data_IF_297524164246
#
_entry.id   IF_297524164246
#
_cell.length_a   1.000
_cell.length_b   1.000
_cell.length_c   1.000
_cell.angle_alpha   90.00
_cell.angle_beta   90.00
_cell.angle_gamma   90.00
#
_symmetry.space_group_name_H-M   'P 1'
#
loop_
_entity.id
_entity.type
_entity.pdbx_description
1 polymer ?
#
# COMPACT_ATOMS: atom_id res chain seq x y z
N UNK A 1 30.98 -35.63 -6.88
CA UNK A 1 30.32 -35.17 -5.51
C UNK A 1 30.46 -33.56 -6.16
N UNK A 2 29.46 -33.01 -6.56
CA UNK A 2 29.26 -31.44 -7.02
C UNK A 2 28.25 -30.75 -6.60
N UNK A 3 28.54 -29.63 -5.50
CA UNK A 3 26.87 -29.69 -5.15
C UNK A 3 26.96 -28.35 -6.35
N UNK A 4 25.84 -28.15 -7.52
CA UNK A 4 25.35 -26.73 -8.26
C UNK A 4 24.56 -26.08 -7.04
N UNK A 5 24.95 -25.05 -6.67
CA UNK A 5 24.31 -24.05 -5.57
C UNK A 5 24.26 -23.13 -6.74
N UNK A 6 22.76 -23.01 -7.23
CA UNK A 6 22.35 -21.98 -7.95
C UNK A 6 22.04 -20.61 -7.09
N UNK A 7 22.74 -19.33 -7.26
CA UNK A 7 22.60 -18.85 -6.77
C UNK A 7 21.69 -17.64 -7.13
N UNK A 8 20.39 -17.98 -6.29
CA UNK A 8 19.10 -16.62 -7.11
C UNK A 8 19.43 -14.79 -6.57
N UNK A 9 19.77 -14.60 -7.32
CA UNK A 9 19.72 -13.07 -7.26
C UNK A 9 18.70 -12.50 -7.29
N UNK A 10 17.96 -12.29 -6.44
CA UNK A 10 16.78 -11.74 -6.55
C UNK A 10 17.10 -10.06 -6.95
N UNK A 11 16.83 -9.87 -7.50
CA UNK A 11 16.66 -8.38 -8.64
C UNK A 11 15.43 -7.70 -7.76
N UNK A 12 15.52 -6.82 -6.97
CA UNK A 12 14.51 -6.40 -5.75
C UNK A 12 14.51 -4.96 -6.79
N UNK A 13 13.02 -4.70 -7.53
CA UNK A 13 13.19 -3.31 -8.51
C UNK A 13 13.39 -2.51 -7.18
N UNK A 14 13.75 -1.06 -7.58
CA UNK A 14 13.00 -0.16 -6.55
C UNK A 14 11.73 0.50 -6.69
N UNK A 15 11.62 0.06 -5.50
CA UNK A 15 9.98 1.11 -5.11
C UNK A 15 10.47 2.52 -5.84
N UNK A 16 8.83 2.15 -6.99
CA UNK A 16 8.63 3.71 -7.77
C UNK A 16 7.91 3.96 -6.66
N UNK A 17 8.69 5.59 -6.35
CA UNK A 17 8.15 6.95 -5.96
C UNK A 17 6.61 6.60 -5.50
N UNK A 18 5.60 6.46 -4.69
CA UNK A 18 4.64 6.54 -3.90
C UNK A 18 3.40 7.84 -5.09
N UNK A 19 3.11 7.74 -6.09
CA UNK A 19 2.55 8.92 -6.76
C UNK A 19 1.06 8.61 -5.75
N UNK A 20 0.43 10.01 -4.99
CA UNK A 20 0.15 10.22 -4.29
C UNK A 20 -1.27 9.49 -4.27
N UNK A 21 -2.09 8.83 -3.20
CA UNK A 21 -2.87 7.92 -3.09
C UNK A 21 -3.94 8.50 -4.00
N UNK A 22 -3.50 7.65 -4.90
CA UNK A 22 -5.31 7.51 -5.66
C UNK A 22 -6.28 6.78 -5.20
N UNK A 23 -7.07 7.50 -5.12
CA UNK A 23 -8.45 7.17 -4.20
C UNK A 23 -9.03 6.03 -5.06
N UNK A 24 -9.42 4.79 -4.17
CA UNK A 24 -9.78 3.67 -4.82
C UNK A 24 -11.67 4.09 -5.23
N UNK A 25 -11.94 3.91 -6.00
CA UNK A 25 -13.63 4.64 -6.14
C UNK A 25 -14.31 3.50 -5.57
N UNK A 26 -15.23 3.33 -5.12
CA UNK A 26 -16.19 2.46 -4.55
C UNK A 26 -17.35 2.22 -5.71
N UNK A 27 -17.71 1.21 -6.08
CA UNK A 27 -19.08 0.75 -7.07
C UNK A 27 -19.88 0.09 -6.31
N UNK A 28 -20.75 0.56 -5.90
CA UNK A 28 -21.97 0.03 -4.78
C UNK A 28 -23.26 -0.88 -5.73
N UNK A 29 -23.09 -2.13 -6.33
CA UNK A 29 -23.85 -1.98 -7.22
C UNK A 29 -24.97 -3.10 -6.31
N UNK A 30 -26.30 -3.59 -6.41
CA UNK A 30 -27.24 -4.34 -5.71
C UNK A 30 -27.88 -4.89 -6.99
N UNK A 31 -27.62 -6.76 -6.56
CA UNK A 31 -28.06 -7.46 -8.12
C UNK A 31 -29.73 -7.86 -7.01
N UNK A 32 -30.51 -7.92 -8.52
CA UNK A 32 -31.98 -8.51 -7.55
C UNK A 32 -32.46 -9.69 -8.50
N UNK A 33 -32.37 -11.39 -7.90
CA UNK A 33 -33.38 -11.90 -8.59
C UNK A 33 -34.40 -11.37 -9.40
N UNK A 34 -35.34 -11.87 -10.89
CA UNK A 34 -36.34 -11.24 -11.14
C UNK A 34 -37.97 -11.81 -9.89
N UNK A 35 -37.86 -12.23 -9.21
CA UNK A 35 -38.84 -12.76 -8.90
C UNK A 35 -39.19 -11.39 -7.37
N UNK A 36 -38.22 -10.87 -7.35
CA UNK A 36 -37.68 -9.80 -5.94
C UNK A 36 -38.20 -8.22 -6.55
N UNK A 37 -38.27 -8.11 -7.95
CA UNK A 37 -38.30 -7.26 -8.48
C UNK A 37 -38.95 -5.92 -7.78
N UNK A 38 -39.95 -5.69 -7.71
CA UNK A 38 -40.94 -5.70 -6.52
C UNK A 38 -40.17 -5.06 -5.35
N UNK A 39 -39.11 -4.91 -5.24
CA UNK A 39 -38.14 -4.24 -4.00
C UNK A 39 -37.67 -3.33 -4.57
N UNK A 40 -37.15 -3.41 -5.62
CA UNK A 40 -36.11 -1.93 -6.56
C UNK A 40 -36.17 -0.70 -6.34
N UNK A 41 -37.96 -0.40 -5.71
CA UNK A 41 -38.18 1.08 -5.76
C UNK A 41 -38.27 1.08 -3.94
N UNK A 42 -37.41 0.14 -3.28
CA UNK A 42 -36.99 0.75 -1.85
C UNK A 42 -35.52 0.34 -1.24
N UNK A 43 -35.06 0.70 -2.05
CA UNK A 43 -33.59 0.40 -2.34
C UNK A 43 -32.85 1.66 -2.13
N UNK A 44 -32.06 2.01 -1.48
CA UNK A 44 -31.51 3.11 -1.52
C UNK A 44 -31.32 3.53 -3.19
N UNK A 45 -31.54 5.11 -3.13
CA UNK A 45 -31.38 5.93 -4.59
C UNK A 45 -29.81 6.33 -4.85
N UNK A 46 -28.82 5.91 -4.05
CA UNK A 46 -27.53 6.17 -4.87
C UNK A 46 -26.91 5.07 -5.22
N UNK A 47 -27.44 3.53 -5.23
CA UNK A 47 -27.10 2.49 -5.58
C UNK A 47 -27.09 2.06 -7.04
N UNK A 48 -26.51 1.25 -7.96
CA UNK A 48 -26.73 0.19 -9.19
C UNK A 48 -27.39 -0.31 -9.20
N UNK A 49 -28.64 -0.63 -9.63
CA UNK A 49 -29.49 -1.54 -9.06
C UNK A 49 -29.46 -2.07 -10.67
N UNK A 50 -29.19 -3.57 -10.74
CA UNK A 50 -29.49 -4.42 -11.59
C UNK A 50 -30.47 -5.90 -11.32
N UNK A 51 -31.29 -5.97 -12.64
CA UNK A 51 -32.12 -6.96 -12.66
C UNK A 51 -31.76 -8.09 -13.22
N UNK A 52 -30.93 -9.32 -12.84
CA UNK A 52 -30.83 -10.27 -13.52
C UNK A 52 -31.94 -11.00 -14.89
N UNK A 53 -31.93 -11.19 -15.82
CA UNK A 53 -32.85 -11.68 -16.77
C UNK A 53 -33.27 -12.87 -16.17
N UNK A 54 -34.78 -13.12 -16.84
CA UNK A 54 -35.10 -14.61 -16.39
C UNK A 54 -34.49 -15.81 -17.32
N UNK A 55 -33.69 -15.63 -17.80
CA UNK A 55 -32.82 -17.06 -18.65
C UNK A 55 -31.15 -16.75 -18.47
N UNK A 56 -31.11 -15.66 -17.41
CA UNK A 56 -29.50 -15.63 -17.42
C UNK A 56 -29.29 -15.35 -15.77
N UNK A 57 -28.23 -16.43 -15.35
CA UNK A 57 -28.15 -16.42 -13.77
C UNK A 57 -26.71 -15.63 -13.61
N UNK A 58 -25.93 -15.45 -14.44
CA UNK A 58 -24.77 -14.84 -14.74
C UNK A 58 -25.03 -12.73 -13.80
N UNK A 59 -24.42 -12.25 -13.48
CA UNK A 59 -24.14 -10.49 -13.78
C UNK A 59 -23.33 -10.53 -14.84
N UNK A 60 -24.03 -9.75 -15.81
CA UNK A 60 -22.65 -9.04 -16.80
C UNK A 60 -22.17 -7.86 -15.96
N UNK A 61 -21.51 -7.57 -15.26
CA UNK A 61 -20.59 -6.42 -14.75
C UNK A 61 -19.53 -6.42 -15.55
N UNK A 62 -19.17 -5.24 -16.06
CA UNK A 62 -18.05 -4.90 -16.47
C UNK A 62 -16.50 -5.31 -15.71
N UNK A 63 -15.93 -6.28 -16.27
CA UNK A 63 -14.79 -6.23 -14.85
C UNK A 63 -14.65 -5.19 -14.87
N UNK A 64 -13.89 -4.56 -13.40
CA UNK A 64 -12.56 -3.17 -13.41
C UNK A 64 -11.81 -3.47 -14.37
N UNK A 65 -11.39 -2.74 -15.29
CA UNK A 65 -10.13 -2.83 -16.06
C UNK A 65 -9.36 -3.12 -14.73
N UNK A 66 -7.62 -3.23 -15.77
CA UNK A 66 -6.73 -3.94 -14.49
C UNK A 66 -5.91 -2.28 -14.25
N UNK A 67 -6.07 -1.30 -14.56
CA UNK A 67 -5.61 -0.04 -14.78
C UNK A 67 -6.61 0.74 -14.07
N UNK A 68 -7.79 0.23 -13.59
CA UNK A 68 -9.10 0.89 -13.02
C UNK A 68 -9.40 0.66 -11.46
N UNK A 69 -8.25 1.57 -10.86
CA UNK A 69 -8.53 1.66 -9.28
C UNK A 69 -9.96 1.38 -8.59
N UNK A 70 -11.01 0.50 -9.30
CA UNK A 70 -12.50 0.22 -8.60
C UNK A 70 -12.38 -1.11 -7.79
N UNK A 71 -13.21 -0.49 -6.67
CA UNK A 71 -13.39 -1.93 -5.81
C UNK A 71 -14.92 -1.92 -6.12
N UNK A 72 -15.83 -3.01 -6.74
CA UNK A 72 -17.34 -3.10 -6.75
C UNK A 72 -17.60 -4.02 -5.40
N UNK A 73 -18.48 -3.05 -4.78
CA UNK A 73 -19.26 -3.58 -3.72
C UNK A 73 -20.34 -4.40 -4.57
N UNK A 74 -20.57 -5.79 -4.42
CA UNK A 74 -21.48 -6.19 -4.98
C UNK A 74 -22.97 -6.55 -3.52
N UNK A 75 -24.29 -5.99 -3.46
CA UNK A 75 -24.40 -7.02 -2.63
C UNK A 75 -26.25 -7.92 -3.71
N UNK A 76 -26.20 -8.92 -3.80
CA UNK A 76 -27.30 -9.83 -4.15
C UNK A 76 -28.43 -10.14 -2.96
N UNK A 77 -29.34 -9.02 -3.89
CA UNK A 77 -30.75 -9.94 -2.90
C UNK A 77 -31.48 -11.19 -3.92
N UNK A 78 -31.39 -12.24 -3.39
CA UNK A 78 -31.97 -13.54 -3.75
C UNK A 78 -32.80 -14.41 -2.97
N UNK A 79 -33.58 -14.92 -3.98
CA UNK A 79 -34.04 -16.77 -2.94
C UNK A 79 -33.44 -17.41 -2.54
N UNK A 80 -33.45 -17.98 -1.69
CA UNK A 80 -32.97 -19.84 -1.16
C UNK A 80 -33.22 -20.38 -2.68
N UNK A 81 -34.22 -20.90 -3.06
CA UNK A 81 -33.71 -21.32 -4.27
C UNK A 81 -33.49 -20.88 -5.57
N UNK A 82 -32.97 -20.01 -5.64
CA UNK A 82 -31.87 -19.30 -6.67
C UNK A 82 -30.85 -19.70 -6.34
N UNK A 83 -29.93 -19.17 -4.96
CA UNK A 83 -28.81 -19.95 -4.71
C UNK A 83 -28.48 -20.93 -4.26
N UNK A 84 -29.38 -21.51 -4.09
CA UNK A 84 -28.75 -23.58 -4.50
C UNK A 84 -29.04 -24.09 -5.81
N UNK A 85 -30.01 -23.25 -6.23
CA UNK A 85 -29.29 -23.49 -8.34
C UNK A 85 -28.50 -23.14 -8.36
N UNK A 86 -28.24 -22.10 -8.65
CA UNK A 86 -27.02 -21.55 -9.18
C UNK A 86 -25.34 -21.08 -8.22
N UNK A 87 -25.56 -21.85 -7.56
CA UNK A 87 -24.24 -21.60 -6.04
C UNK A 87 -22.73 -22.23 -6.81
N UNK A 88 -22.63 -23.06 -7.84
CA UNK A 88 -21.53 -23.11 -8.24
C UNK A 88 -20.77 -22.14 -9.34
N UNK A 89 -22.23 -21.30 -10.08
CA UNK A 89 -21.36 -20.57 -11.31
C UNK A 89 -21.33 -19.67 -10.78
N UNK A 90 -22.02 -19.08 -9.59
CA UNK A 90 -21.89 -17.61 -8.91
C UNK A 90 -20.40 -17.82 -8.39
N UNK A 91 -19.91 -18.72 -7.90
CA UNK A 91 -19.14 -19.06 -6.68
C UNK A 91 -17.52 -19.02 -8.15
N UNK A 92 -17.65 -19.72 -8.91
CA UNK A 92 -16.42 -19.52 -10.02
C UNK A 92 -16.40 -18.15 -10.55
N UNK A 93 -18.04 -17.22 -10.87
CA UNK A 93 -18.11 -15.79 -11.44
C UNK A 93 -17.60 -15.16 -10.00
N UNK A 94 -17.52 -15.31 -8.60
CA UNK A 94 -16.54 -14.57 -7.84
C UNK A 94 -15.37 -14.43 -7.61
N UNK A 95 -14.22 -15.75 -7.82
CA UNK A 95 -13.15 -16.18 -7.75
C UNK A 95 -12.59 -15.60 -8.91
N UNK A 96 -13.11 -15.32 -9.90
CA UNK A 96 -12.93 -14.67 -11.53
C UNK A 96 -12.59 -13.35 -11.31
N UNK A 97 -13.06 -12.34 -10.28
CA UNK A 97 -12.94 -11.37 -9.97
C UNK A 97 -12.41 -10.80 -8.89
N UNK A 98 -11.53 -10.99 -8.15
CA UNK A 98 -11.20 -10.46 -6.70
C UNK A 98 -11.23 -8.97 -6.42
N UNK A 99 -11.56 -8.59 -7.13
CA UNK A 99 -11.95 -6.68 -6.96
C UNK A 99 -13.30 -6.77 -6.72
N UNK A 100 -14.21 -7.83 -6.53
CA UNK A 100 -15.31 -8.23 -6.48
C UNK A 100 -15.77 -8.23 -4.62
N UNK A 101 -16.29 -7.49 -3.68
CA UNK A 101 -16.70 -7.87 -2.61
C UNK A 101 -18.16 -8.27 -2.86
N UNK A 102 -18.54 -9.64 -2.44
CA UNK A 102 -19.96 -9.80 -2.38
C UNK A 102 -20.52 -10.24 -1.57
N UNK A 103 -22.00 -10.34 -1.18
CA UNK A 103 -22.41 -9.98 -0.20
C UNK A 103 -24.04 -10.73 -0.57
N UNK A 104 -24.20 -11.84 -0.03
CA UNK A 104 -25.89 -12.59 -0.20
C UNK A 104 -26.99 -12.24 0.73
N UNK A 105 -27.96 -11.33 0.45
CA UNK A 105 -29.33 -11.02 1.21
C UNK A 105 -30.32 -12.12 0.66
N UNK A 106 -30.84 -13.33 1.69
CA UNK A 106 -31.22 -14.28 1.51
C UNK A 106 -32.96 -13.79 1.62
N UNK A 107 -33.56 -14.33 0.67
CA UNK A 107 -35.09 -14.50 1.69
C UNK A 107 -35.47 -15.82 1.12
N UNK A 108 -36.25 -16.48 3.06
CA UNK A 108 -36.18 -17.97 3.10
C UNK A 108 -37.40 -18.03 3.66
N UNK A 109 -38.28 -18.96 3.34
CA UNK A 109 -39.29 -19.66 4.61
C UNK A 109 -38.55 -20.38 5.73
N UNK A 110 -37.18 -21.22 5.57
CA UNK A 110 -37.00 -22.09 5.95
C UNK A 110 -36.09 -21.84 7.24
N UNK A 111 -35.55 -21.96 7.90
CA UNK A 111 -34.12 -21.30 8.84
C UNK A 111 -33.11 -23.09 8.31
N UNK A 112 -32.02 -21.63 7.80
CA UNK A 112 -30.95 -22.90 6.72
C UNK A 112 -29.77 -23.43 8.06
N UNK A 113 -29.17 -24.28 7.76
CA UNK A 113 -28.05 -24.89 8.13
C UNK A 113 -26.66 -24.14 7.50
N UNK A 114 -25.82 -23.99 8.20
CA UNK A 114 -24.46 -23.16 7.60
C UNK A 114 -24.19 -24.05 6.46
N UNK A 115 -24.11 -25.09 6.61
CA UNK A 115 -23.78 -25.92 5.17
C UNK A 115 -24.54 -26.10 4.10
N UNK A 116 -25.89 -25.49 4.22
CA UNK A 116 -26.77 -25.70 2.62
C UNK A 116 -26.32 -25.01 1.45
N UNK A 117 -25.21 -24.30 1.52
CA UNK A 117 -24.70 -23.67 0.24
C UNK A 117 -23.14 -24.15 -0.28
N UNK A 118 -23.08 -24.95 0.32
CA UNK A 118 -21.23 -25.63 -0.19
C UNK A 118 -21.32 -25.46 -1.54
N UNK A 119 -20.32 -24.99 -2.24
CA UNK A 119 -19.33 -24.50 -1.89
C UNK A 119 -19.30 -23.21 -1.57
N UNK A 120 -20.20 -22.49 -2.00
CA UNK A 120 -20.07 -21.01 -1.51
C UNK A 120 -20.19 -20.84 -0.22
N UNK A 121 -19.08 -20.12 0.47
CA UNK A 121 -18.90 -19.94 2.05
C UNK A 121 -19.91 -19.00 2.65
N UNK A 122 -19.69 -19.48 3.71
CA UNK A 122 -21.17 -19.08 4.63
C UNK A 122 -20.81 -17.72 5.22
N UNK A 123 -19.99 -17.68 5.29
CA UNK A 123 -19.43 -15.91 4.97
C UNK A 123 -19.95 -14.62 4.40
N UNK A 124 -20.34 -15.49 3.15
CA UNK A 124 -20.54 -14.42 2.12
C UNK A 124 -22.10 -14.16 2.39
N UNK A 125 -22.69 -14.68 3.09
CA UNK A 125 -24.24 -14.72 3.19
C UNK A 125 -24.52 -14.06 4.15
N UNK A 126 -24.80 -12.52 4.00
CA UNK A 126 -24.86 -11.40 5.29
C UNK A 126 -26.27 -11.53 6.49
N UNK A 127 -27.17 -12.00 5.22
CA UNK A 127 -28.18 -12.34 6.28
C UNK A 127 -29.60 -12.72 5.63
N UNK A 128 -30.16 -13.82 6.32
CA UNK A 128 -31.67 -14.39 5.91
C UNK A 128 -32.76 -14.26 6.19
N UNK A 129 -33.74 -13.11 5.39
CA UNK A 129 -35.04 -12.81 5.93
C UNK A 129 -35.94 -13.35 5.38
N UNK A 130 -36.89 -13.06 6.06
CA UNK A 130 -38.60 -13.97 5.67
C UNK A 130 -39.05 -13.70 4.39
N UNK A 131 -40.15 -14.25 3.84
CA UNK A 131 -40.37 -14.06 2.18
C UNK A 131 -42.02 -12.72 2.87
N UNK A 132 -42.11 -12.15 3.94
CA UNK A 132 -42.83 -10.94 4.18
C UNK A 132 -42.40 -10.12 4.76
N UNK A 133 -40.76 -9.36 4.20
CA UNK A 133 -40.57 -8.32 4.81
C UNK A 133 -41.13 -6.69 4.47
N UNK A 134 -41.01 -5.97 5.00
CA UNK A 134 -41.33 -4.94 5.13
C UNK A 134 -40.33 -4.25 3.82
N UNK A 135 -41.17 -3.65 2.70
CA UNK A 135 -39.68 -3.05 1.99
C UNK A 135 -38.47 -1.29 2.91
N UNK A 136 -39.49 -1.57 3.80
CA UNK A 136 -38.72 -0.32 4.63
C UNK A 136 -37.48 -0.99 5.44
N UNK A 137 -37.83 -1.91 6.10
CA UNK A 137 -36.77 -3.50 6.44
C UNK A 137 -35.61 -3.52 5.54
N UNK A 138 -36.15 -4.04 4.58
CA UNK A 138 -35.47 -4.53 3.78
C UNK A 138 -34.11 -3.41 2.78
N UNK A 139 -35.04 -2.01 2.65
CA UNK A 139 -33.79 -0.81 2.29
C UNK A 139 -32.80 -0.53 3.54
N UNK A 140 -33.22 -1.01 4.59
CA UNK A 140 -32.13 -0.86 5.85
C UNK A 140 -31.50 -1.94 6.25
N UNK A 141 -31.86 -2.87 6.00
CA UNK A 141 -30.34 -4.30 5.74
C UNK A 141 -29.42 -3.84 4.97
N UNK A 142 -30.06 -3.40 3.25
CA UNK A 142 -29.41 -3.37 1.79
C UNK A 142 -28.12 -2.05 2.22
N UNK A 143 -28.36 -1.24 3.03
CA UNK A 143 -27.95 0.12 3.50
C UNK A 143 -26.49 -0.44 4.24
N UNK A 144 -27.19 -1.51 5.50
CA UNK A 144 -26.64 -1.55 6.43
C UNK A 144 -25.35 -2.87 5.88
N UNK A 145 -25.83 -3.52 4.80
CA UNK A 145 -25.11 -4.67 4.27
C UNK A 145 -23.85 -4.10 3.27
N UNK A 146 -24.09 -2.99 2.89
CA UNK A 146 -23.05 -1.63 2.20
C UNK A 146 -22.26 -1.01 3.21
N UNK A 147 -22.50 -0.78 4.20
CA UNK A 147 -21.30 -0.26 5.34
C UNK A 147 -21.15 -1.21 5.38
N UNK A 148 -21.36 -2.26 5.74
CA UNK A 148 -20.34 -3.28 6.33
C UNK A 148 -19.56 -3.94 5.26
N UNK A 149 -19.59 -3.85 4.18
CA UNK A 149 -18.68 -3.96 2.84
C UNK A 149 -17.79 -2.94 3.04
N UNK A 150 -17.61 -1.71 2.81
CA UNK A 150 -16.89 -0.10 2.98
C UNK A 150 -16.12 -0.31 3.80
N UNK A 151 -16.76 -0.75 5.32
CA UNK A 151 -16.00 -0.99 6.73
C UNK A 151 -14.64 -2.19 6.29
N UNK A 152 -15.16 -3.19 5.41
CA UNK A 152 -14.35 -4.71 5.70
C UNK A 152 -13.07 -3.98 4.71
N UNK A 153 -13.40 -3.30 3.62
CA UNK A 153 -12.83 -2.99 2.49
C UNK A 153 -11.46 -1.54 3.46
N UNK A 154 -12.21 -0.72 4.07
CA UNK A 154 -11.40 -0.04 4.93
C UNK A 154 -10.36 -0.45 5.49
N UNK A 155 -10.87 -1.54 6.25
CA UNK A 155 -10.33 -2.49 7.39
C UNK A 155 -9.06 -2.93 6.69
N UNK A 156 -9.28 -4.06 5.66
CA UNK A 156 -8.20 -4.47 4.84
C UNK A 156 -7.24 -3.48 4.11
N UNK A 157 -7.98 -2.67 3.83
CA UNK A 157 -6.87 -1.33 3.48
C UNK A 157 -5.58 -0.98 4.25
N UNK A 158 -6.19 -0.48 5.78
CA UNK A 158 -5.63 -0.37 6.56
C UNK A 158 -4.61 -1.17 7.42
N UNK A 159 -4.86 -2.77 7.16
CA UNK A 159 -3.77 -4.03 7.61
C UNK A 159 -3.03 -3.84 6.81
N UNK A 160 -3.24 -3.94 5.27
CA UNK A 160 -2.15 -4.06 4.45
C UNK A 160 -1.00 -2.41 4.59
N UNK A 161 -1.53 -1.52 4.91
CA UNK A 161 -0.75 -0.24 5.06
C UNK A 161 0.19 -0.45 6.53
N UNK A 162 -0.67 -0.94 7.66
CA UNK A 162 0.17 -1.61 8.65
C UNK A 162 1.13 -2.52 8.55
N UNK A 163 0.73 -3.23 7.56
CA UNK A 163 1.71 -4.49 7.60
C UNK A 163 3.25 -3.72 6.30
N UNK A 164 2.97 -3.22 5.68
CA UNK A 164 3.72 -2.32 4.49
C UNK A 164 4.81 -1.59 5.51
N UNK A 165 4.35 -0.82 6.30
CA UNK A 165 5.20 -0.19 7.24
C UNK A 165 5.34 -0.73 8.03
N UNK A 166 5.39 -2.09 8.46
CA UNK A 166 6.12 -2.68 9.76
C UNK A 166 7.19 -3.09 9.49
N UNK A 167 7.11 -3.56 7.70
CA UNK A 167 8.14 -4.44 7.38
C UNK A 167 9.03 -3.29 6.91
N UNK A 168 9.07 -1.93 6.55
CA UNK A 168 9.51 -1.14 6.31
C UNK A 168 10.37 -0.59 7.75
N UNK A 169 9.84 -0.83 8.53
CA UNK A 169 10.31 -0.49 10.00
C UNK A 169 11.24 -1.42 10.29
N UNK A 170 10.93 -2.34 10.13
CA UNK A 170 12.00 -3.69 10.34
C UNK A 170 13.22 -3.84 9.30
N UNK A 171 12.86 -3.21 8.06
CA UNK A 171 14.05 -3.02 7.02
C UNK A 171 15.11 -2.38 8.09
N UNK A 172 14.74 -1.00 8.31
CA UNK A 172 15.89 0.04 8.85
C UNK A 172 16.01 -0.16 10.54
N UNK A 173 15.23 -1.39 11.23
CA UNK A 173 16.01 -1.58 12.29
C UNK A 173 17.42 -2.75 12.11
N UNK A 174 17.14 -3.50 11.03
CA UNK A 174 18.11 -4.62 10.64
C UNK A 174 19.08 -3.93 10.32
N UNK A 175 19.06 -2.91 9.14
CA UNK A 175 20.06 -2.16 8.62
C UNK A 175 20.77 -1.41 10.02
N UNK A 176 19.75 -0.33 10.97
CA UNK A 176 20.89 -0.07 11.89
C UNK A 176 21.36 -0.82 13.02
N UNK A 177 20.88 -2.14 13.04
CA UNK A 177 21.59 -3.13 13.39
C UNK A 177 22.75 -3.69 12.77
N UNK A 178 23.01 -4.00 11.78
CA UNK A 178 24.20 -4.46 10.95
C UNK A 178 25.42 -3.31 11.19
N UNK A 179 24.86 -2.05 10.62
CA UNK A 179 25.87 -0.69 10.89
C UNK A 179 26.49 -0.84 12.20
N UNK A 180 25.53 -1.13 13.26
CA UNK A 180 25.75 -1.05 15.16
C UNK A 180 26.89 -1.90 14.85
N UNK A 181 26.91 -3.07 14.30
CA UNK A 181 28.03 -4.36 14.58
C UNK A 181 28.72 -4.76 14.35
N UNK A 182 29.02 -3.29 12.80
CA UNK A 182 30.18 -3.19 11.93
C UNK A 182 31.48 -3.13 12.57
N UNK A 183 32.78 -3.69 12.47
CA UNK A 183 34.31 -2.97 13.26
C UNK A 183 34.71 -2.53 12.20
N UNK A 184 34.60 -3.20 11.15
CA UNK A 184 35.65 -2.44 9.64
C UNK A 184 35.20 -0.87 9.94
N UNK A 185 35.41 -0.04 9.39
CA UNK A 185 35.07 1.64 9.55
C UNK A 185 35.02 1.94 7.91
N UNK A 186 35.97 1.60 6.97
CA UNK A 186 35.61 1.27 5.66
C UNK A 186 34.11 0.80 5.47
N UNK A 187 34.33 -0.48 5.75
CA UNK A 187 32.68 -1.21 6.05
C UNK A 187 31.57 -0.16 5.89
N UNK A 188 31.78 -0.15 7.01
CA UNK A 188 30.31 0.54 8.01
C UNK A 188 30.09 2.02 7.15
N UNK A 189 31.11 2.75 6.87
CA UNK A 189 31.35 4.36 5.70
C UNK A 189 30.39 3.73 4.65
N UNK A 190 30.46 2.61 4.10
CA UNK A 190 29.91 2.32 2.88
C UNK A 190 28.48 2.09 3.17
N UNK A 191 28.08 1.04 4.19
CA UNK A 191 27.04 0.64 4.51
C UNK A 191 26.43 1.79 4.88
N UNK A 192 26.87 3.00 5.72
CA UNK A 192 25.93 4.18 6.53
C UNK A 192 25.59 4.62 4.94
N UNK A 193 26.60 5.15 3.73
CA UNK A 193 26.09 6.03 2.77
C UNK A 193 25.44 5.27 2.06
N UNK A 194 25.33 4.15 1.36
CA UNK A 194 24.55 3.07 0.53
C UNK A 194 22.89 3.35 1.12
N UNK A 195 22.81 2.77 2.72
CA UNK A 195 21.30 3.03 3.50
C UNK A 195 21.12 4.49 3.66
N UNK A 196 21.87 5.71 3.85
CA UNK A 196 21.17 7.20 3.64
C UNK A 196 20.85 7.33 2.08
N UNK A 197 21.39 6.89 1.41
CA UNK A 197 21.03 7.25 -0.24
C UNK A 197 19.93 6.58 -0.65
N UNK A 198 19.68 5.40 -0.09
CA UNK A 198 18.37 4.65 -0.39
C UNK A 198 16.95 4.85 0.19
N UNK A 199 17.40 5.55 1.13
CA UNK A 199 16.50 6.11 2.19
C UNK A 199 15.92 7.27 1.85
N UNK A 200 16.58 8.00 1.34
CA UNK A 200 16.30 9.19 1.18
C UNK A 200 15.85 9.56 -0.46
N UNK A 201 16.23 7.91 -1.35
CA UNK A 201 16.39 8.06 -2.59
C UNK A 201 17.35 9.14 -3.66
N UNK A 202 18.30 9.47 -3.02
CA UNK A 202 19.52 10.14 -3.68
C UNK A 202 20.17 9.32 -4.85
N UNK A 203 20.52 9.98 -5.54
CA UNK A 203 21.71 9.70 -6.72
C UNK A 203 23.01 9.10 -6.53
N UNK A 204 23.61 10.06 -5.75
CA UNK A 204 24.79 10.42 -4.94
C UNK A 204 24.63 10.48 -3.13
N UNK A 205 26.34 10.61 -3.25
CA UNK A 205 26.30 11.52 -1.98
C UNK A 205 27.63 11.06 -1.11
N UNK A 206 28.05 11.75 0.12
CA UNK A 206 29.48 11.64 0.17
C UNK A 206 29.65 11.94 1.80
N UNK A 207 30.17 11.07 2.55
CA UNK A 207 30.61 11.33 3.93
C UNK A 207 31.91 12.19 4.22
N UNK A 208 31.57 12.73 4.81
CA UNK A 208 33.22 13.92 6.04
C UNK A 208 33.08 13.43 7.12
N UNK A 209 34.53 13.19 8.03
CA UNK A 209 34.31 12.58 9.26
C UNK A 209 35.58 14.36 10.17
N UNK A 210 34.87 14.54 10.79
CA UNK A 210 36.05 15.37 12.00
C UNK A 210 36.61 14.47 12.93
N UNK A 211 38.25 15.01 12.71
CA UNK A 211 39.44 14.38 13.46
C UNK A 211 39.12 15.24 14.65
N UNK A 212 39.02 14.52 16.11
CA UNK A 212 39.14 14.83 17.41
C UNK A 212 40.67 15.27 17.73
N UNK A 213 40.47 16.80 18.09
CA UNK A 213 42.26 17.12 18.11
C UNK A 213 42.52 16.41 19.46
N UNK A 214 43.80 16.12 19.76
CA UNK A 214 44.39 15.83 20.88
C UNK A 214 44.02 16.67 22.16
N UNK A 215 42.90 16.39 23.00
CA UNK A 215 42.48 17.22 23.78
C UNK A 215 41.42 17.86 23.77
N UNK A 216 40.83 18.86 24.30
CA UNK A 216 39.21 20.13 24.69
C UNK A 216 39.49 20.99 23.55
N UNK A 217 40.18 20.84 22.71
CA UNK A 217 39.94 21.78 21.51
C UNK A 217 39.00 21.33 20.29
N UNK A 218 38.12 22.08 19.60
CA UNK A 218 37.24 22.19 18.95
C UNK A 218 37.72 21.65 17.31
N UNK A 219 37.56 20.82 16.35
CA UNK A 219 37.75 19.94 15.29
C UNK A 219 37.84 21.48 14.69
N UNK A 220 38.58 21.99 13.74
CA UNK A 220 38.77 23.12 12.59
C UNK A 220 38.70 22.55 11.50
N UNK A 221 38.45 20.98 10.99
CA UNK A 221 38.60 20.58 9.46
C UNK A 221 37.79 19.43 9.42
N UNK A 222 37.07 19.42 8.38
CA UNK A 222 36.19 18.02 8.13
C UNK A 222 37.16 17.35 6.88
N UNK A 223 37.36 15.81 7.14
CA UNK A 223 37.96 14.90 6.23
C UNK A 223 37.08 14.59 5.33
N UNK A 224 37.01 14.16 3.40
CA UNK A 224 36.42 13.61 3.15
C UNK A 224 36.88 12.24 3.04
N UNK A 225 36.16 11.34 3.29
CA UNK A 225 36.54 9.67 3.59
C UNK A 225 35.74 9.02 2.25
N UNK A 226 34.42 9.42 1.97
CA UNK A 226 33.87 8.64 0.76
C UNK A 226 32.97 9.30 -0.13
N UNK A 227 32.75 9.05 -1.35
CA UNK A 227 31.48 9.17 -2.50
C UNK A 227 30.93 8.14 -3.27
N UNK A 228 29.57 7.88 -2.79
CA UNK A 228 29.15 7.28 -3.87
C UNK A 228 29.53 7.21 -5.10
N UNK A 229 29.81 8.43 -5.96
CA UNK A 229 30.28 8.43 -7.11
C UNK A 229 31.63 7.97 -7.51
N UNK A 230 31.94 7.39 -8.17
CA UNK A 230 33.38 7.10 -8.62
C UNK A 230 33.97 8.44 -8.77
N UNK A 231 34.28 9.24 -7.91
CA UNK A 231 35.08 9.90 -7.70
C UNK A 231 36.85 9.62 -7.25
N UNK A 232 37.70 9.53 -8.43
CA UNK A 232 38.96 8.79 -7.90
C UNK A 232 39.55 10.23 -7.07
N UNK A 233 39.30 10.55 -6.44
CA UNK A 233 39.68 11.75 -5.33
C UNK A 233 39.86 11.62 -3.85
N UNK A 234 41.63 11.48 -4.21
CA UNK A 234 41.74 11.23 -2.77
C UNK A 234 41.57 12.24 -1.56
N UNK A 235 41.49 11.61 -0.60
CA UNK A 235 41.14 11.97 0.99
C UNK A 235 41.45 13.63 0.89
N UNK A 236 40.91 14.62 1.22
CA UNK A 236 40.98 16.09 1.66
C UNK A 236 40.40 16.49 2.53
N UNK A 237 41.47 17.52 2.86
CA UNK A 237 40.18 18.05 4.28
C UNK A 237 40.05 19.37 3.85
N UNK A 238 38.71 20.10 4.54
CA UNK A 238 37.69 21.36 4.54
C UNK A 238 37.83 21.81 5.33
N UNK A 239 37.89 23.46 5.73
CA UNK A 239 37.71 24.19 6.83
C UNK A 239 36.44 24.43 7.82
N UNK A 240 36.02 23.64 8.70
CA UNK A 240 34.93 24.25 9.27
C UNK A 240 34.44 25.82 9.72
N UNK A 241 34.21 26.51 8.17
CA UNK A 241 33.74 27.63 8.06
C UNK A 241 32.60 27.70 6.83
N UNK A 242 32.01 29.17 6.88
CA UNK A 242 31.16 29.50 5.46
C UNK A 242 31.70 29.37 4.22
N UNK A 243 33.36 28.61 3.98
CA UNK A 243 33.55 28.65 2.58
C UNK A 243 33.11 27.35 1.44
N UNK A 244 32.68 26.42 2.53
CA UNK A 244 32.10 25.11 1.45
C UNK A 244 30.94 24.67 2.43
N UNK A 245 29.47 24.33 1.60
CA UNK A 245 28.20 23.91 2.07
C UNK A 245 29.06 22.39 3.09
N UNK A 246 29.83 22.04 3.18
CA UNK A 246 29.92 20.98 4.16
C UNK A 246 30.54 21.24 5.38
N UNK A 247 31.83 22.24 5.00
CA UNK A 247 31.57 23.48 6.32
C UNK A 247 31.00 23.95 6.94
N UNK A 248 29.90 24.72 6.13
CA UNK A 248 29.06 25.28 6.60
C UNK A 248 28.10 24.61 7.56
N UNK A 249 27.34 23.01 7.31
CA UNK A 249 26.69 22.28 8.15
C UNK A 249 27.42 21.62 9.09
N UNK A 250 28.51 21.81 9.08
CA UNK A 250 29.31 21.16 10.04
C UNK A 250 29.56 21.98 10.99
N UNK A 251 29.76 23.30 10.71
CA UNK A 251 30.34 24.53 11.78
C UNK A 251 28.86 25.31 12.75
N UNK A 252 27.28 24.83 12.08
CA UNK A 252 26.17 24.94 12.32
C UNK A 252 25.96 23.41 13.17
N UNK A 253 25.82 22.83 12.90
CA UNK A 253 25.58 21.23 13.47
C UNK A 253 23.89 21.30 12.85
N UNK A 254 23.30 22.05 11.95
CA UNK A 254 22.00 22.01 11.53
C UNK A 254 22.21 21.56 9.88
N UNK A 255 20.91 20.59 9.42
CA UNK A 255 20.79 20.20 7.72
C UNK A 255 20.21 21.61 7.41
N UNK A 256 21.03 21.00 5.88
CA UNK A 256 20.62 22.30 5.33
C UNK A 256 20.35 21.99 3.67
N UNK A 257 19.13 22.51 3.42
CA UNK A 257 18.53 21.21 2.09
C UNK A 257 18.34 22.80 1.42
N UNK A 258 18.64 22.54 -0.01
CA UNK A 258 18.85 23.79 -1.12
C UNK A 258 18.16 22.64 -2.58
N UNK A 259 17.23 23.59 -2.66
CA UNK A 259 16.01 22.81 -3.93
C UNK A 259 17.22 22.97 -5.39
N UNK A 260 17.63 24.24 -5.13
CA UNK A 260 18.81 23.87 -6.96
C UNK A 260 19.84 25.02 -6.25
N UNK A 261 21.02 24.35 -6.16
CA UNK A 261 22.27 24.77 -5.70
C UNK A 261 23.34 25.89 -7.21
N UNK A 262 22.49 25.63 -7.89
CA UNK A 262 23.37 26.40 -9.14
C UNK A 262 22.66 27.64 -9.20
N UNK A 263 21.45 28.01 -8.20
CA UNK A 263 20.43 29.31 -8.47
C UNK A 263 21.12 30.33 -7.54
N UNK A 264 22.36 29.43 -6.55
CA UNK A 264 22.24 30.30 -5.63
C UNK A 264 23.81 31.75 -6.44
N UNK A 265 22.99 33.24 -5.47
CA UNK A 265 23.52 34.30 -6.17
C UNK A 265 25.02 34.71 -5.12
N UNK A 266 25.43 34.12 -4.45
CA UNK A 266 26.72 34.00 -3.67
C UNK A 266 26.51 35.44 -2.28
N UNK A 267 24.85 35.43 -2.24
CA UNK A 267 24.73 36.59 -0.66
C UNK A 267 24.62 34.91 0.24
N UNK A 268 24.60 33.81 0.09
CA UNK A 268 24.44 33.02 0.67
C UNK A 268 25.78 32.86 1.98
N UNK A 269 26.01 32.52 3.14
CA UNK A 269 26.24 32.41 4.37
C UNK A 269 27.14 30.97 4.27
N UNK A 270 27.19 30.37 2.90
CA UNK A 270 27.76 29.01 2.43
C UNK A 270 28.03 29.24 0.73
N UNK A 271 29.50 28.58 0.39
CA UNK A 271 29.29 28.57 -0.92
C UNK A 271 29.91 26.91 -1.65
N UNK A 272 29.22 27.15 -3.08
CA UNK A 272 29.70 25.61 -3.53
C UNK A 272 31.23 25.45 -3.53
N UNK A 273 31.33 23.98 -3.28
CA UNK A 273 32.93 23.69 -3.24
C UNK A 273 33.09 23.56 -5.29
N UNK A 274 34.19 24.17 -5.33
CA UNK A 274 35.00 23.91 -6.88
C UNK A 274 36.70 23.59 -6.46
#
# INVERSE_FOLDING_TARGET
>A
MRNDSQDLSVEVEPLKRDSGEVEVILDSICILEPSLAHYQDSLPNNLQVMLLPENDYLPNLEPPGEEDRRMQLVVFLATRDFLERFRLDLWNWIKEYPQREVRFILISTENSNAHAFEPLPSELIHLVLPPQVSPSILGDVVRNAFYQLELRYERLKLQSRLALSTQEMRRIIRVGQAMSTERDFDKLIDLILGQARELVGADAGSIYVTESPRGNEKPQYIRFKKSALELNANEFLLPIDSSSIAGYVALRGEPLIIDDVYALDGHEPYRLNF
#
